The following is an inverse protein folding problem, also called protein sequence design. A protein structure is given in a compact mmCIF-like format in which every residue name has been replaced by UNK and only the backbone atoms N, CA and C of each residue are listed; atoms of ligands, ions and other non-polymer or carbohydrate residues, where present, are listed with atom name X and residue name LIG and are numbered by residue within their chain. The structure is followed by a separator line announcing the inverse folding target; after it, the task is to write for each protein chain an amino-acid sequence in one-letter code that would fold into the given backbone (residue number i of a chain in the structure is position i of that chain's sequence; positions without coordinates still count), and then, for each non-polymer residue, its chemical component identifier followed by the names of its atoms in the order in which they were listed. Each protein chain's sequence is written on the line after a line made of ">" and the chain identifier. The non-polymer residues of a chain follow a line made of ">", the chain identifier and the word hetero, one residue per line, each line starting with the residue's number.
data_IF_163334125327
#
_entry.id   IF_163334125327
#
_cell.length_a   1.000
_cell.length_b   1.000
_cell.length_c   1.000
_cell.angle_alpha   90.00
_cell.angle_beta   90.00
_cell.angle_gamma   90.00
#
_symmetry.space_group_name_H-M   'P 1'
#
loop_
_entity.id
_entity.type
_entity.pdbx_description
1 polymer ?
#
# COMPACT_ATOMS: atom_id res chain seq x y z
N UNK A 1 7.29 25.81 20.62
CA UNK A 1 6.32 25.36 20.19
C UNK A 1 6.68 25.27 18.82
N UNK A 2 6.76 24.16 17.73
CA UNK A 2 6.59 24.37 16.98
C UNK A 2 5.35 24.39 16.65
N UNK A 3 4.94 25.12 15.64
CA UNK A 3 3.29 25.42 15.37
C UNK A 3 2.63 24.11 14.79
N UNK A 4 2.24 23.15 14.66
CA UNK A 4 1.51 21.62 14.33
C UNK A 4 0.96 22.22 12.70
N UNK A 5 0.49 23.42 12.61
CA UNK A 5 -0.25 23.69 11.44
C UNK A 5 0.69 25.46 11.05
N UNK A 6 1.38 25.54 9.37
CA UNK A 6 1.56 26.64 8.80
C UNK A 6 0.64 26.62 7.77
N UNK A 7 0.36 27.99 7.65
CA UNK A 7 -0.75 27.93 6.91
C UNK A 7 -0.54 28.99 5.54
N UNK A 8 1.40 29.24 5.83
CA UNK A 8 2.13 29.99 4.68
C UNK A 8 1.57 29.30 3.55
N UNK A 9 1.55 28.22 2.89
CA UNK A 9 1.86 27.37 1.93
C UNK A 9 0.40 26.75 1.77
N UNK A 10 -0.55 27.31 2.30
CA UNK A 10 -2.00 26.33 2.09
C UNK A 10 -2.23 26.18 0.51
N UNK A 11 -2.37 27.09 -0.13
CA UNK A 11 -2.16 26.81 -1.90
C UNK A 11 -1.81 25.58 -2.51
N UNK A 12 -0.26 25.38 -1.80
CA UNK A 12 0.85 24.67 -2.08
C UNK A 12 0.05 22.67 -1.51
N UNK A 13 0.38 22.89 -0.02
CA UNK A 13 -0.37 21.85 0.38
C UNK A 13 -1.99 21.37 -0.71
N UNK A 14 -2.54 21.99 -0.43
CA UNK A 14 -3.84 21.90 -1.12
C UNK A 14 -4.09 20.95 -2.69
N UNK A 15 -2.94 21.91 -3.34
CA UNK A 15 -2.78 21.22 -4.63
C UNK A 15 -1.84 19.84 -4.78
N UNK A 16 -0.53 19.73 -3.99
CA UNK A 16 -0.11 18.49 -4.00
C UNK A 16 -0.86 17.91 -3.01
N UNK A 17 -1.59 17.91 -2.32
CA UNK A 17 -2.55 16.88 -1.19
C UNK A 17 -3.86 16.17 -2.36
N UNK A 18 -3.89 17.20 -3.21
CA UNK A 18 -5.28 16.78 -3.95
C UNK A 18 -4.47 15.55 -5.07
N UNK A 19 -3.47 16.07 -5.75
CA UNK A 19 -2.62 15.55 -6.89
C UNK A 19 -2.37 13.98 -5.83
N UNK A 20 -1.58 14.58 -4.97
CA UNK A 20 -1.08 12.85 -4.54
C UNK A 20 -2.07 12.19 -3.86
N UNK A 21 -3.43 12.45 -3.57
CA UNK A 21 -4.91 11.48 -3.44
C UNK A 21 -5.53 11.12 -4.73
N UNK A 22 -5.59 11.65 -5.91
CA UNK A 22 -5.53 11.71 -7.06
C UNK A 22 -4.64 9.88 -7.97
N UNK A 23 -3.16 9.79 -7.17
CA UNK A 23 -2.42 9.03 -7.87
C UNK A 23 -2.67 7.78 -6.79
N UNK A 24 -3.21 8.37 -5.37
CA UNK A 24 -2.94 7.26 -4.64
C UNK A 24 -4.07 6.66 -4.71
N UNK A 25 -5.33 6.86 -5.17
CA UNK A 25 -6.74 5.94 -5.09
C UNK A 25 -6.41 4.74 -6.27
N UNK A 26 -5.94 4.49 -7.07
CA UNK A 26 -6.11 3.57 -7.97
C UNK A 26 -5.21 2.57 -7.50
N UNK A 27 -3.71 2.83 -7.05
CA UNK A 27 -3.40 1.84 -6.46
C UNK A 27 -3.73 1.51 -4.70
N UNK A 28 -4.39 2.37 -4.26
CA UNK A 28 -4.97 1.88 -2.95
C UNK A 28 -6.21 0.83 -3.00
N UNK A 29 -7.27 0.69 -4.05
CA UNK A 29 -7.89 0.08 -4.72
C UNK A 29 -7.35 -1.54 -5.00
N UNK A 30 -6.04 -1.47 -6.37
CA UNK A 30 -5.29 -2.62 -6.66
C UNK A 30 -4.66 -3.63 -5.45
N UNK A 31 -4.29 -2.46 -4.65
CA UNK A 31 -3.57 -3.16 -3.20
C UNK A 31 -4.52 -4.01 -1.84
N UNK A 32 -5.90 -3.42 -1.77
CA UNK A 32 -6.84 -4.10 -1.01
C UNK A 32 -6.98 -4.88 -1.77
N UNK A 33 -7.27 -5.60 -3.03
CA UNK A 33 -7.57 -6.73 -3.77
C UNK A 33 -6.67 -7.49 -3.76
N UNK A 34 -5.26 -6.98 -3.76
CA UNK A 34 -3.81 -7.74 -4.17
C UNK A 34 -3.48 -8.27 -2.72
N UNK A 35 -3.83 -7.89 -1.84
CA UNK A 35 -4.15 -8.37 -0.40
C UNK A 35 -4.36 -9.44 0.14
N UNK A 36 -5.67 -9.44 -0.72
CA UNK A 36 -7.39 -10.46 0.22
C UNK A 36 -8.06 -10.17 1.04
N UNK A 37 -7.82 -8.76 1.46
CA UNK A 37 -8.84 -7.99 2.08
C UNK A 37 -9.33 -6.95 2.09
N UNK A 38 -9.28 -7.01 0.27
CA UNK A 38 -10.36 -6.53 -0.62
C UNK A 38 -10.23 -4.82 -0.94
N UNK A 39 -10.83 -4.50 -1.40
CA UNK A 39 -10.44 -2.97 -2.34
C UNK A 39 -10.39 -1.97 -1.51
N UNK A 40 -11.91 -2.21 -0.52
CA UNK A 40 -12.90 -0.51 0.24
C UNK A 40 -11.46 -0.67 1.41
N UNK A 41 -10.70 -1.82 1.99
CA UNK A 41 -9.20 -2.01 3.30
C UNK A 41 -8.22 -1.43 2.56
N UNK A 42 -7.88 -1.40 1.23
CA UNK A 42 -6.66 -0.57 1.00
C UNK A 42 -7.15 0.81 0.56
N UNK A 43 -8.58 1.46 0.62
CA UNK A 43 -8.94 2.56 0.46
C UNK A 43 -8.89 3.22 1.67
N UNK A 44 -9.12 2.56 2.94
CA UNK A 44 -9.36 2.52 4.35
C UNK A 44 -7.52 2.82 5.14
N UNK A 45 -6.84 2.12 4.65
CA UNK A 45 -5.22 2.04 4.98
C UNK A 45 -5.17 3.18 4.50
N UNK A 46 -4.90 3.66 3.31
CA UNK A 46 -5.09 4.58 2.43
C UNK A 46 -5.14 6.15 3.54
N UNK A 47 -6.40 6.10 3.61
CA UNK A 47 -7.02 6.91 4.02
C UNK A 47 -6.44 7.24 5.91
N UNK A 48 -6.37 6.12 6.68
CA UNK A 48 -6.07 6.27 7.82
C UNK A 48 -4.73 6.21 7.87
N UNK A 49 -3.35 5.42 7.46
CA UNK A 49 -2.19 5.44 7.35
C UNK A 49 -1.83 7.22 7.14
N UNK A 50 -2.28 7.45 5.64
CA UNK A 50 -2.07 8.68 5.22
C UNK A 50 -2.39 10.07 6.03
N UNK A 51 -4.13 9.90 7.43
CA UNK A 51 -3.85 10.85 7.46
C UNK A 51 -2.71 11.12 9.28
N UNK A 52 -2.63 10.09 9.73
CA UNK A 52 -2.56 10.06 10.96
C UNK A 52 -0.90 10.08 10.77
N UNK A 53 -0.04 9.47 9.76
CA UNK A 53 0.92 9.49 9.40
C UNK A 53 1.23 10.91 9.33
N UNK A 54 0.81 11.43 8.56
CA UNK A 54 1.00 13.37 8.52
C UNK A 54 0.98 14.17 10.12
N UNK A 55 0.02 13.42 10.36
CA UNK A 55 -0.03 14.53 11.73
C UNK A 55 0.49 14.33 12.73
N UNK A 56 1.44 13.05 12.95
CA UNK A 56 1.78 12.22 14.12
C UNK A 56 3.38 12.49 13.38
N UNK A 57 3.73 12.30 11.90
CA UNK A 57 5.24 12.53 11.81
C UNK A 57 6.07 13.18 11.52
N UNK A 58 7.24 12.89 11.52
CA UNK A 58 8.49 13.42 11.27
C UNK A 58 8.79 14.45 9.80
N UNK A 59 8.00 14.04 8.72
CA UNK A 59 8.38 14.59 7.50
C UNK A 59 7.60 15.07 7.16
N UNK A 60 7.70 16.27 7.11
CA UNK A 60 6.45 16.97 6.66
C UNK A 60 5.38 17.04 5.52
N UNK A 61 6.87 16.45 4.11
CA UNK A 61 5.85 16.44 2.65
C UNK A 61 5.81 14.81 2.67
N UNK A 62 5.99 13.70 3.14
CA UNK A 62 5.37 12.72 3.36
C UNK A 62 4.52 11.90 3.13
N UNK A 63 3.74 11.55 1.87
CA UNK A 63 2.51 10.80 1.90
C UNK A 63 2.60 9.60 2.14
N UNK A 64 1.83 8.96 2.60
CA UNK A 64 1.93 7.64 3.81
C UNK A 64 1.00 6.86 3.07
N UNK A 65 0.79 5.70 3.43
CA UNK A 65 -0.59 4.43 2.53
C UNK A 65 -0.09 2.98 2.22
N UNK A 66 -0.78 2.48 1.54
CA UNK A 66 -0.41 1.15 1.05
C UNK A 66 0.76 0.94 0.15
N UNK A 67 1.35 0.60 0.49
CA UNK A 67 3.16 0.25 -0.24
C UNK A 67 3.16 -1.66 -0.66
N UNK A 68 3.56 -1.20 -2.52
CA UNK A 68 4.03 -2.70 -2.53
C UNK A 68 4.61 -3.83 -1.60
N UNK A 69 5.55 -3.34 -0.94
CA UNK A 69 6.04 -4.17 0.16
C UNK A 69 4.98 -4.67 0.80
N UNK A 70 4.64 -3.38 1.93
CA UNK A 70 3.79 -3.99 3.10
C UNK A 70 2.60 -4.75 2.25
N UNK A 71 2.37 -4.68 1.58
CA UNK A 71 1.23 -5.32 1.27
C UNK A 71 1.34 -6.86 0.40
N UNK A 72 2.30 -7.32 -0.09
CA UNK A 72 3.01 -8.67 -0.23
C UNK A 72 3.09 -9.44 1.36
N UNK A 73 3.66 -8.74 2.49
CA UNK A 73 3.88 -9.31 3.40
C UNK A 73 2.80 -9.78 4.24
N UNK A 74 1.88 -8.50 3.89
CA UNK A 74 0.08 -8.36 4.32
C UNK A 74 -0.67 -9.78 4.09
N UNK A 75 -0.70 -9.84 2.62
CA UNK A 75 -1.12 -10.93 1.87
C UNK A 75 -0.83 -12.46 2.29
N UNK A 76 0.53 -12.17 2.52
CA UNK A 76 1.42 -13.50 3.57
C UNK A 76 0.47 -13.83 4.39
N UNK A 77 0.37 -12.85 5.22
CA UNK A 77 -0.32 -12.82 6.78
C UNK A 77 -1.81 -13.67 6.71
N UNK A 78 -2.42 -12.90 5.76
CA UNK A 78 -3.79 -12.83 5.49
C UNK A 78 -4.14 -14.27 5.45
N UNK A 79 -2.96 -14.74 4.14
CA UNK A 79 -3.18 -16.26 3.72
C UNK A 79 -3.00 -17.16 4.97
N UNK A 80 -1.50 -16.77 5.92
CA UNK A 80 -1.38 -17.81 7.19
C UNK A 80 -2.21 -18.00 8.22
N UNK A 81 -3.23 -17.05 8.25
CA UNK A 81 -3.72 -16.93 9.43
C UNK A 81 -5.62 -16.94 8.84
N UNK A 82 -5.71 -17.88 7.58
CA UNK A 82 -7.27 -18.25 6.88
C UNK A 82 -8.05 -16.93 6.70
N UNK A 83 -7.28 -16.13 6.48
CA UNK A 83 -8.23 -14.81 6.08
C UNK A 83 -9.10 -14.77 7.27
N UNK A 84 -8.74 -14.85 8.65
CA UNK A 84 -9.48 -13.94 9.56
C UNK A 84 -9.00 -13.04 10.11
N UNK A 85 -10.02 -11.97 9.66
CA UNK A 85 -10.24 -10.65 9.52
C UNK A 85 -9.83 -10.04 11.11
N UNK A 86 -10.43 -10.59 11.86
CA UNK A 86 -9.77 -10.05 13.35
C UNK A 86 -8.53 -10.60 13.73
N UNK A 87 -7.69 -11.46 13.35
CA UNK A 87 -6.04 -11.78 13.96
C UNK A 87 -5.51 -10.72 12.95
N UNK A 88 -5.69 -11.10 11.78
CA UNK A 88 -4.93 -10.58 10.49
C UNK A 88 -4.89 -9.08 10.87
N UNK A 89 -5.75 -8.16 11.42
CA UNK A 89 -6.10 -7.17 11.24
C UNK A 89 -5.62 -6.79 13.08
N UNK A 90 -5.46 -7.36 13.90
CA UNK A 90 -5.09 -7.40 14.69
C UNK A 90 -3.34 -7.61 15.23
N UNK A 91 -2.37 -8.30 14.17
CA UNK A 91 -1.37 -8.47 13.25
C UNK A 91 -0.91 -7.06 12.63
N UNK A 92 -1.64 -6.32 12.32
CA UNK A 92 -1.38 -4.94 11.88
C UNK A 92 -1.44 -3.69 13.14
N UNK A 93 -2.26 -4.07 14.24
CA UNK A 93 -2.07 -3.16 15.56
C UNK A 93 -0.78 -3.34 16.04
N UNK A 94 -0.64 -4.79 16.10
CA UNK A 94 1.21 -5.02 16.39
C UNK A 94 2.16 -4.35 15.79
N UNK A 95 1.81 -4.49 14.49
CA UNK A 95 2.97 -3.86 13.71
C UNK A 95 3.33 -2.43 14.41
N UNK A 96 2.15 -1.58 14.39
CA UNK A 96 2.16 -0.24 14.44
C UNK A 96 2.41 0.31 15.91
N UNK A 97 2.21 -0.38 16.88
CA UNK A 97 3.12 -0.65 18.32
C UNK A 97 4.55 -0.90 18.16
N UNK A 98 5.18 -2.06 17.32
CA UNK A 98 6.56 -1.82 17.25
C UNK A 98 7.19 -0.51 16.43
N UNK A 99 6.30 -0.04 15.36
CA UNK A 99 7.07 1.00 15.26
C UNK A 99 7.02 2.44 15.97
N UNK A 100 5.68 2.33 16.96
CA UNK A 100 6.14 3.24 18.14
C UNK A 100 7.24 3.10 18.97
N UNK A 101 7.44 1.58 19.30
CA UNK A 101 7.97 1.43 20.28
C UNK A 101 9.42 1.41 19.41
N UNK A 102 10.00 1.38 18.34
CA UNK A 102 11.14 1.75 17.39
C UNK A 102 11.21 2.98 17.30
N UNK A 103 10.47 3.90 17.51
CA UNK A 103 10.25 5.42 17.38
C UNK A 103 10.69 6.15 19.20
N UNK A 104 10.10 5.27 19.88
CA UNK A 104 10.20 5.85 21.29
C UNK A 104 11.72 5.38 21.87
N UNK A 105 12.50 3.90 21.20
CA UNK A 105 13.68 3.29 21.37
C UNK A 105 14.56 4.33 20.59
N UNK A 106 14.77 5.41 19.98
CA UNK A 106 15.55 5.85 19.48
C UNK A 106 16.00 5.12 17.88
N UNK A 107 15.38 3.83 17.71
CA UNK A 107 15.61 2.63 16.38
C UNK A 107 15.59 3.77 15.13
N UNK A 108 15.08 4.81 14.62
CA UNK A 108 14.85 5.11 13.41
C UNK A 108 16.24 5.82 13.14
N UNK A 109 17.09 6.31 13.65
CA UNK A 109 18.71 6.31 13.34
C UNK A 109 19.65 5.14 12.34
N UNK A 110 18.98 4.26 12.94
CA UNK A 110 19.83 2.82 12.19
C UNK A 110 19.48 2.51 11.14
N UNK A 111 18.11 2.75 10.69
CA UNK A 111 17.76 2.09 9.63
C UNK A 111 18.58 2.78 8.09
N UNK A 112 19.51 4.08 8.76
CA UNK A 112 20.18 3.98 7.62
C UNK A 112 21.60 3.31 7.50
N UNK A 113 21.34 2.39 8.55
CA UNK A 113 22.45 1.56 8.22
C UNK A 113 22.18 0.25 7.00
N UNK A 114 21.15 0.20 6.78
CA UNK A 114 20.42 -0.66 5.78
C UNK A 114 21.35 -0.81 4.27
N UNK A 115 22.16 -1.78 4.04
CA UNK A 115 22.79 -1.54 2.62
C UNK A 115 21.82 -1.63 1.50
N UNK A 116 22.44 -0.31 0.75
CA UNK A 116 21.77 -0.53 -0.53
C UNK A 116 21.44 -1.62 -1.58
N UNK A 117 22.44 -2.52 -1.52
CA UNK A 117 22.07 -4.13 -1.95
C UNK A 117 21.08 -5.10 -1.58
N UNK A 118 20.39 -5.01 -0.20
CA UNK A 118 19.54 -4.89 0.57
C UNK A 118 18.19 -4.70 0.23
N UNK A 119 18.02 -3.65 0.29
CA UNK A 119 16.77 -2.84 -0.33
C UNK A 119 16.72 -3.08 -1.82
N UNK A 120 17.54 -2.45 -2.74
CA UNK A 120 17.44 -3.07 -4.12
C UNK A 120 17.02 -4.33 -4.56
N UNK A 121 17.87 -5.61 -3.49
CA UNK A 121 17.01 -7.21 -4.21
C UNK A 121 15.85 -7.19 -3.49
N UNK A 122 15.08 -7.01 -2.08
CA UNK A 122 14.16 -7.07 -1.63
C UNK A 122 12.86 -6.39 -2.14
N UNK A 123 13.67 -4.93 -2.86
CA UNK A 123 12.26 -4.67 -3.88
C UNK A 123 11.64 -4.81 -5.15
N UNK A 124 13.02 -5.85 -5.39
CA UNK A 124 13.16 -6.51 -6.93
C UNK A 124 12.41 -7.50 -6.48
N UNK A 125 12.47 -8.61 -5.19
CA UNK A 125 11.86 -9.48 -4.98
C UNK A 125 10.50 -9.35 -4.99
N UNK A 126 10.19 -8.91 -4.71
CA UNK A 126 8.48 -7.99 -4.21
C UNK A 126 7.87 -7.67 -5.55
N UNK A 127 8.84 -7.32 -6.35
CA UNK A 127 7.98 -7.12 -8.18
C UNK A 127 7.95 -7.86 -8.59
N UNK A 128 9.06 -8.95 -8.17
CA UNK A 128 8.39 -10.25 -9.23
C UNK A 128 7.19 -11.06 -8.32
N UNK A 129 7.23 -11.01 -6.73
CA UNK A 129 5.71 -11.57 -6.39
C UNK A 129 5.06 -10.90 -6.72
N UNK A 130 4.57 -9.81 -6.74
CA UNK A 130 3.65 -8.71 -7.12
C UNK A 130 2.93 -9.13 -8.82
N UNK A 131 4.19 -9.50 -9.88
CA UNK A 131 4.00 -10.14 -11.36
C UNK A 131 3.58 -11.49 -11.06
N UNK A 132 4.20 -12.50 -10.06
CA UNK A 132 3.50 -13.66 -10.05
C UNK A 132 2.02 -13.70 -9.75
N UNK A 133 1.22 -12.93 -8.52
CA UNK A 133 -0.05 -12.55 -8.10
C UNK A 133 -0.98 -12.07 -9.12
N UNK A 134 -0.65 -11.13 -10.25
CA UNK A 134 -1.10 -10.59 -11.46
C UNK A 134 -1.27 -11.33 -12.52
N UNK A 135 0.06 -12.20 -12.50
CA UNK A 135 -0.08 -12.80 -13.90
C UNK A 135 -1.62 -14.02 -14.53
N UNK A 136 -2.14 -14.85 -13.10
CA UNK A 136 -3.23 -15.67 -13.82
C UNK A 136 -4.64 -14.75 -13.65
N UNK A 137 -4.64 -13.72 -12.76
CA UNK A 137 -5.37 -12.34 -12.92
C UNK A 137 -5.88 -11.86 -14.75
N UNK A 138 -4.46 -11.63 -15.06
CA UNK A 138 -4.47 -11.06 -16.44
C UNK A 138 -5.05 -11.92 -17.50
N UNK A 139 -5.19 -13.32 -17.02
CA UNK A 139 -5.72 -14.21 -17.76
C UNK A 139 -7.53 -14.34 -17.59
N UNK A 140 -7.71 -13.77 -16.55
CA UNK A 140 -8.70 -13.55 -15.99
C UNK A 140 -9.63 -15.04 -15.14
N UNK A 141 -8.29 -15.18 -14.56
CA UNK A 141 -8.46 -16.49 -13.50
C UNK A 141 -8.39 -16.19 -12.42
N UNK A 142 -8.98 -16.25 -11.24
CA UNK A 142 -9.06 -15.92 -9.82
C UNK A 142 -7.93 -17.31 -9.16
N UNK A 143 -6.79 -16.96 -8.43
CA UNK A 143 -6.03 -18.39 -8.04
C UNK A 143 -6.69 -18.66 -6.52
N UNK A 144 -6.75 -20.41 -6.65
CA UNK A 144 -7.95 -21.12 -5.46
C UNK A 144 -6.39 -21.01 -4.01
N UNK A 145 -7.16 -19.80 -3.32
CA UNK A 145 -5.94 -19.94 -2.06
C UNK A 145 -5.10 -18.62 -1.98
N UNK A 146 -5.08 -17.84 -0.92
CA UNK A 146 -4.11 -16.78 -0.90
C UNK A 146 -2.90 -17.12 -0.94
N UNK A 147 -1.99 -16.33 -1.20
CA UNK A 147 -0.52 -15.87 -1.38
C UNK A 147 0.45 -16.49 -2.81
N UNK A 148 1.63 -16.38 -2.96
CA UNK A 148 2.25 -16.37 -4.07
C UNK A 148 2.38 -17.69 -4.84
N UNK A 149 2.76 -18.91 -4.18
CA UNK A 149 2.70 -20.15 -4.67
C UNK A 149 1.17 -20.72 -5.30
N UNK A 150 0.54 -20.51 -4.78
CA UNK A 150 -1.38 -20.67 -4.87
C UNK A 150 -1.45 -19.91 -6.93
N UNK A 151 -0.93 -18.36 -6.82
CA UNK A 151 -1.00 -17.68 -7.69
C UNK A 151 0.15 -18.04 -9.39
N UNK A 152 1.25 -18.82 -8.59
CA UNK A 152 2.04 -19.04 -9.83
C UNK A 152 1.76 -20.70 -10.32
N UNK A 153 0.86 -21.78 -9.58
CA UNK A 153 0.30 -22.42 -9.72
C UNK A 153 -0.63 -22.91 -11.00
N UNK A 154 -1.61 -21.61 -10.64
CA UNK A 154 -2.54 -21.73 -11.75
C UNK A 154 -2.35 -21.19 -12.97
N UNK A 155 -0.86 -20.35 -12.91
CA UNK A 155 -0.57 -19.73 -14.21
C UNK A 155 -0.43 -20.52 -15.65
N UNK A 156 -0.65 -21.95 -15.88
CA UNK A 156 -0.30 -23.08 -16.55
C UNK A 156 -1.70 -22.98 -17.03
N UNK A 157 -2.95 -23.13 -15.82
CA UNK A 157 -4.03 -23.56 -16.15
C UNK A 157 -4.85 -22.08 -16.88
N UNK A 158 -4.83 -20.82 -16.29
CA UNK A 158 -4.81 -19.86 -17.03
C UNK A 158 -4.49 -19.06 -18.60
N UNK A 159 -3.38 -19.87 -18.64
CA UNK A 159 -2.42 -19.66 -19.72
C UNK A 159 -3.31 -20.87 -21.22
N UNK A 160 -3.66 -22.30 -20.56
CA UNK A 160 -4.24 -22.56 -21.46
C UNK A 160 -6.06 -22.51 -21.97
N UNK A 161 -6.67 -21.87 -20.97
CA UNK A 161 -8.30 -21.71 -21.06
C UNK A 161 -8.44 -19.82 -20.85
N UNK A 162 -7.78 -19.50 -21.70
CA UNK A 162 -7.67 -17.55 -21.14
C UNK A 162 -9.11 -16.98 -21.39
N UNK A 163 -9.70 -15.95 -20.51
CA UNK A 163 -10.70 -15.04 -20.98
C UNK A 163 -10.24 -13.87 -21.37
N UNK A 164 -10.60 -14.42 -23.10
CA UNK A 164 -9.83 -12.96 -23.87
C UNK A 164 -10.83 -11.56 -23.71
N UNK A 165 -11.58 -11.51 -23.03
CA UNK A 165 -11.98 -10.47 -22.73
C UNK A 165 -10.95 -9.43 -21.58
N UNK A 166 -11.10 -10.37 -20.62
CA UNK A 166 -10.13 -10.04 -19.39
C UNK A 166 -8.74 -9.65 -19.47
N UNK A 167 -8.17 -10.63 -20.50
CA UNK A 167 -6.84 -10.27 -21.12
C UNK A 167 -6.58 -8.75 -21.89
N UNK A 168 -7.83 -8.70 -23.15
CA UNK A 168 -8.23 -7.29 -23.75
C UNK A 168 -8.25 -6.18 -22.87
N UNK A 169 -8.50 -6.15 -21.91
CA UNK A 169 -8.66 -5.07 -20.73
C UNK A 169 -7.41 -4.93 -19.70
N UNK A 170 -6.77 -6.29 -19.75
CA UNK A 170 -5.28 -5.64 -18.77
C UNK A 170 -4.39 -5.47 -19.78
N UNK A 171 -4.21 -6.35 -21.03
CA UNK A 171 -3.42 -5.78 -22.10
C UNK A 171 -4.03 -4.23 -22.52
N UNK A 172 -4.85 -3.65 -22.59
CA UNK A 172 -5.30 -2.22 -22.54
C UNK A 172 -4.67 -1.29 -21.52
N UNK A 173 -5.31 -1.87 -20.31
CA UNK A 173 -4.19 -1.29 -18.83
C UNK A 173 -3.29 -1.29 -19.27
N UNK A 174 -2.05 -1.97 -19.31
CA UNK A 174 -0.97 -2.02 -19.75
C UNK A 174 -0.09 -0.91 -20.46
N UNK A 175 -1.09 -0.83 -21.83
CA UNK A 175 -0.50 -0.06 -23.06
C UNK A 175 -0.94 1.53 -22.47
N UNK A 176 -2.27 1.84 -21.89
CA UNK A 176 -2.17 3.06 -21.03
C UNK A 176 -1.25 3.06 -20.33
N UNK A 177 -0.86 2.69 -19.06
CA UNK A 177 0.20 2.64 -18.28
C UNK A 177 1.50 2.94 -18.93
N UNK A 178 2.35 1.96 -19.63
CA UNK A 178 3.30 2.15 -20.61
C UNK A 178 3.39 3.62 -21.89
N UNK A 179 2.02 3.29 -22.33
CA UNK A 179 2.65 4.62 -23.57
C UNK A 179 1.77 6.03 -23.43
N UNK A 180 1.06 6.20 -21.95
CA UNK A 180 0.91 7.63 -21.94
C UNK A 180 1.54 8.54 -21.46
N UNK A 181 1.40 9.69 -22.38
CA UNK A 181 2.43 10.61 -22.63
C UNK A 181 2.87 11.30 -21.28
N UNK A 182 3.76 11.87 -20.92
CA UNK A 182 4.72 12.36 -20.02
C UNK A 182 4.40 13.55 -19.30
N UNK A 183 3.97 14.04 -20.97
CA UNK A 183 2.99 15.88 -20.09
C UNK A 183 2.03 16.03 -19.88
N UNK A 184 1.52 15.16 -20.20
CA UNK A 184 -0.01 14.38 -20.04
C UNK A 184 -0.20 14.16 -18.45
N UNK A 185 0.81 13.17 -18.14
CA UNK A 185 1.03 12.76 -16.78
C UNK A 185 1.01 13.23 -15.80
N UNK A 186 1.32 14.93 -15.89
CA UNK A 186 1.45 15.44 -14.83
C UNK A 186 -0.13 16.66 -14.43
N UNK A 187 -1.03 16.47 -15.26
CA UNK A 187 -2.10 16.20 -14.78
C UNK A 187 -3.37 15.31 -14.46
N UNK A 188 -2.80 14.32 -15.08
CA UNK A 188 -3.92 12.82 -15.47
C UNK A 188 -2.62 12.31 -14.88
N UNK A 189 -2.42 11.24 -14.20
CA UNK A 189 -1.77 10.42 -13.77
C UNK A 189 -2.37 8.85 -14.68
N UNK A 190 -1.56 8.14 -15.23
CA UNK A 190 -1.84 6.92 -16.34
C UNK A 190 -2.30 5.58 -15.84
N UNK A 191 -1.76 5.45 -14.10
CA UNK A 191 -3.38 4.59 -13.35
C UNK A 191 -4.19 4.84 -13.47
N UNK A 192 -4.87 5.99 -12.90
CA UNK A 192 -5.94 6.66 -12.70
C UNK A 192 -7.05 6.83 -14.39
N UNK A 193 -6.23 7.11 -15.56
CA UNK A 193 -6.80 6.39 -16.73
C UNK A 193 -7.23 5.42 -17.02
N UNK A 194 -5.82 4.64 -17.12
CA UNK A 194 -6.52 3.25 -17.00
C UNK A 194 -6.91 3.05 -15.87
N UNK A 195 -7.48 2.72 -15.21
CA UNK A 195 -9.07 2.60 -13.95
C UNK A 195 -10.10 3.18 -14.92
N UNK A 196 -9.88 4.10 -15.13
CA UNK A 196 -11.31 4.82 -15.77
C UNK A 196 -11.63 4.26 -17.44
N UNK A 197 -10.66 3.80 -18.30
CA UNK A 197 -10.76 3.34 -19.38
C UNK A 197 -11.02 1.90 -19.36
N UNK A 198 -10.47 1.17 -18.87
CA UNK A 198 -10.53 -0.29 -18.52
C UNK A 198 -11.65 -0.53 -17.75
N UNK A 199 -12.44 0.38 -16.95
CA UNK A 199 -13.26 0.05 -16.26
C UNK A 199 -14.59 0.80 -17.53
N UNK A 200 -14.60 1.61 -18.48
CA UNK A 200 -15.48 1.77 -18.96
C UNK A 200 -15.44 0.92 -20.11
N UNK A 201 -14.33 -0.02 -20.93
CA UNK A 201 -14.51 -0.78 -21.74
C UNK A 201 -14.65 -1.98 -20.88
N UNK A 202 -14.70 -2.74 -20.04
CA UNK A 202 -15.10 -3.44 -19.68
C UNK A 202 -16.88 -3.89 -18.86
N UNK A 203 -16.88 -2.59 -18.76
CA UNK A 203 -18.52 -2.68 -18.29
C UNK A 203 -19.51 -3.22 -19.96
N UNK A 204 -18.82 -3.04 -21.05
CA UNK A 204 -19.40 -3.22 -22.35
C UNK A 204 -18.74 -4.82 -23.08
N UNK A 205 -18.15 -4.95 -21.96
CA UNK A 205 -17.42 -6.81 -22.58
C UNK A 205 -18.63 -7.59 -21.71
N UNK A 206 -18.73 -8.88 -22.25
CA UNK A 206 -19.06 -9.67 -21.64
C UNK A 206 -17.97 -10.39 -20.49
N UNK A 207 -17.88 -11.42 -19.63
CA UNK A 207 -17.75 -12.49 -18.76
C UNK A 207 -15.98 -11.96 -18.31
N UNK A 208 -16.24 -10.43 -18.73
CA UNK A 208 -15.01 -9.66 -17.45
C UNK A 208 -15.11 -9.80 -16.18
N UNK A 209 -14.11 -10.85 -15.25
CA UNK A 209 -14.12 -10.95 -14.26
C UNK A 209 -14.15 -9.70 -13.18
N UNK A 210 -15.30 -8.87 -12.11
CA UNK A 210 -15.93 -7.66 -11.98
C UNK A 210 -15.17 -8.07 -9.98
N UNK A 211 -14.82 -6.66 -9.97
CA UNK A 211 -14.89 -6.61 -8.34
C UNK A 211 -16.31 -6.17 -7.38
N UNK A 212 -16.92 -6.81 -7.99
CA UNK A 212 -18.45 -6.52 -7.27
C UNK A 212 -18.72 -5.22 -6.41
N UNK A 213 -19.72 -5.29 -5.87
CA UNK A 213 -19.79 -4.09 -4.84
C UNK A 213 -18.97 -3.92 -3.66
N UNK A 214 -18.70 -2.89 -4.34
CA UNK A 214 -17.55 -2.09 -3.02
C UNK A 214 -18.42 -1.46 -2.14
N UNK A 215 -18.29 -2.09 -0.82
CA UNK A 215 -19.24 -1.13 0.56
C UNK A 215 -18.68 0.21 0.80
N UNK A 216 -20.03 1.06 0.84
CA UNK A 216 -19.08 2.71 0.46
C UNK A 216 -20.53 3.07 2.19
N UNK A 217 -19.42 3.90 2.48
CA UNK A 217 -19.83 4.00 3.80
C UNK A 217 -18.33 4.29 5.10
N UNK A 218 -18.35 4.68 6.18
CA UNK A 218 -16.99 4.54 7.28
C UNK A 218 -16.97 3.22 7.83
N UNK A 219 -15.43 3.03 7.75
CA UNK A 219 -15.24 1.49 8.49
C UNK A 219 -16.01 1.26 9.96
N UNK A 220 -16.17 -0.15 10.11
CA UNK A 220 -16.45 -0.77 11.60
C UNK A 220 -15.22 -1.00 12.30
N UNK A 221 -15.50 -0.76 13.32
CA UNK A 221 -14.47 -0.94 14.29
C UNK A 221 -14.19 -2.87 14.49
N UNK A 222 -13.02 -2.96 14.16
CA UNK A 222 -12.47 -4.40 14.33
C UNK A 222 -12.21 -4.65 15.66
N UNK A 223 -12.57 -5.66 16.49
CA UNK A 223 -12.31 -5.75 17.84
C UNK A 223 -11.10 -6.91 17.75
N UNK A 224 -9.64 -6.75 18.04
CA UNK A 224 -8.70 -7.61 17.81
C UNK A 224 -8.81 -9.10 18.38
N UNK A 225 -8.50 -9.81 17.71
CA UNK A 225 -8.70 -11.37 18.25
C UNK A 225 -7.05 -11.58 18.21
N UNK A 226 -6.68 -12.58 19.46
CA UNK A 226 -5.58 -13.50 19.31
C UNK A 226 -5.83 -14.58 19.81
N UNK A 227 -4.96 -15.55 19.57
CA UNK A 227 -5.30 -17.01 19.48
C UNK A 227 -3.62 -17.89 19.60
N UNK A 228 -3.54 -17.97 20.86
CA UNK A 228 -2.63 -18.63 21.78
C UNK A 228 -1.74 -19.47 20.09
N UNK A 229 -2.54 -20.50 19.50
CA UNK A 229 -1.86 -20.94 18.39
C UNK A 229 -1.48 -20.34 17.21
N UNK A 230 -2.11 -18.76 17.27
CA UNK A 230 -1.01 -17.93 16.18
C UNK A 230 -0.33 -16.81 16.19
N UNK A 231 -0.32 -16.99 17.90
CA UNK A 231 0.53 -15.93 18.06
C UNK A 231 1.61 -15.54 17.74
N UNK A 232 2.59 -16.60 17.89
CA UNK A 232 4.18 -16.69 17.40
C UNK A 232 4.21 -16.21 15.71
N UNK A 233 3.11 -16.93 15.22
CA UNK A 233 2.59 -16.15 13.68
C UNK A 233 2.77 -14.86 13.97
N UNK A 234 1.79 -14.66 14.23
CA UNK A 234 0.98 -12.89 14.60
C UNK A 234 2.29 -11.79 15.50
N UNK A 235 3.23 -12.51 16.15
CA UNK A 235 4.21 -11.32 15.92
C UNK A 235 5.48 -11.48 15.20
N UNK A 236 5.54 -13.14 14.64
CA UNK A 236 6.72 -12.79 13.51
C UNK A 236 6.48 -11.52 12.92
N UNK A 237 5.09 -11.69 11.89
CA UNK A 237 4.35 -11.10 10.72
C UNK A 237 4.40 -9.59 10.94
N UNK A 238 4.08 -9.35 12.73
CA UNK A 238 4.19 -7.86 13.01
C UNK A 238 5.31 -7.17 13.17
N UNK A 239 6.12 -7.90 13.19
CA UNK A 239 7.25 -7.23 13.80
C UNK A 239 8.15 -6.99 11.70
N UNK A 240 7.94 -7.84 11.25
CA UNK A 240 8.48 -7.86 9.93
C UNK A 240 7.57 -6.59 9.14
N UNK A 241 6.34 -6.47 9.37
CA UNK A 241 5.59 -5.59 9.26
C UNK A 241 6.14 -4.07 9.63
N UNK A 242 6.36 -4.17 10.77
CA UNK A 242 7.04 -3.01 11.80
C UNK A 242 8.18 -2.74 10.86
N UNK A 243 9.49 -3.29 10.47
CA UNK A 243 10.40 -3.03 10.32
C UNK A 243 10.40 -2.47 8.81
N UNK A 244 10.02 -3.32 7.87
CA UNK A 244 9.54 -3.00 6.68
C UNK A 244 9.05 -1.57 6.21
N UNK A 245 7.78 -1.11 7.22
CA UNK A 245 7.16 0.10 6.89
C UNK A 245 8.20 0.98 7.64
N UNK A 246 9.22 0.88 8.32
CA UNK A 246 10.06 1.65 9.19
C UNK A 246 10.86 1.94 7.99
N UNK A 247 11.67 1.05 7.10
CA UNK A 247 12.15 1.08 6.14
C UNK A 247 11.66 2.22 5.15
N UNK A 248 10.67 1.56 4.41
CA UNK A 248 10.12 2.19 3.10
C UNK A 248 9.63 3.81 3.79
N UNK A 249 9.48 3.87 5.26
CA UNK A 249 8.79 5.53 5.26
C UNK A 249 10.68 6.62 5.55
N UNK A 250 11.19 5.53 6.41
CA UNK A 250 12.64 6.52 6.29
C UNK A 250 13.25 6.69 5.08
N UNK A 251 13.58 6.20 4.06
CA UNK A 251 14.21 6.16 2.97
C UNK A 251 13.01 7.27 1.62
N UNK A 252 11.95 6.87 2.05
CA UNK A 252 10.96 7.91 1.62
C UNK A 252 10.83 9.04 2.12
N UNK A 253 11.88 9.57 3.41
CA UNK A 253 11.95 10.99 4.36
C UNK A 253 13.03 11.64 3.83
N UNK A 254 14.20 10.47 3.57
CA UNK A 254 15.34 10.58 2.84
C UNK A 254 15.21 11.36 1.22
N UNK A 255 14.36 10.69 0.46
CA UNK A 255 13.46 11.13 -0.54
C UNK A 255 13.46 12.67 -0.76
N UNK A 256 12.31 12.68 -0.16
CA UNK A 256 11.50 14.19 0.64
C UNK A 256 12.71 15.19 0.84
N UNK A 257 14.03 14.92 1.58
CA UNK A 257 14.33 15.72 2.60
C UNK A 257 15.49 16.40 1.29
N UNK A 258 15.95 15.39 0.49
CA UNK A 258 17.05 15.61 -0.92
C UNK A 258 16.06 16.53 -1.56
N UNK A 259 14.42 16.02 -2.14
CA UNK A 259 13.99 17.10 -2.67
C UNK A 259 13.74 18.84 -2.27
N UNK A 260 13.34 18.98 -1.10
CA UNK A 260 12.75 20.28 -0.31
C UNK A 260 14.48 20.84 0.35
N UNK A 261 15.07 20.44 0.67
CA UNK A 261 16.39 20.84 1.42
C UNK A 261 16.40 20.73 2.70
N UNK A 262 15.46 19.62 3.31
CA UNK A 262 14.95 19.91 4.26
C UNK A 262 16.09 18.75 5.75
N UNK A 263 15.45 18.66 6.61
CA UNK A 263 15.58 17.31 7.33
C UNK A 263 14.22 17.00 8.04
N UNK A 264 14.28 15.34 8.26
CA UNK A 264 13.40 15.00 8.83
C UNK A 264 13.21 14.40 10.60
N UNK A 265 12.61 14.20 10.80
CA UNK A 265 12.81 13.78 12.38
C UNK A 265 12.53 12.04 12.27
N UNK A 266 13.57 11.03 12.31
CA UNK A 266 13.32 10.08 11.92
C UNK A 266 11.96 8.46 13.10
N UNK A 267 12.75 9.48 14.52
CA UNK A 267 11.74 8.76 15.15
C UNK A 267 10.39 9.44 15.38
N UNK A 268 10.38 10.39 15.58
CA UNK A 268 8.77 11.08 14.96
C UNK A 268 8.13 10.36 13.86
N UNK A 269 8.71 10.38 12.57
CA UNK A 269 8.49 9.60 11.66
C UNK A 269 7.85 7.82 11.90
N UNK A 270 8.60 7.33 12.73
CA UNK A 270 8.09 5.93 13.07
C UNK A 270 6.91 5.98 13.78
N UNK A 271 7.08 6.66 14.67
CA UNK A 271 5.91 7.10 16.13
C UNK A 271 4.62 7.25 15.30
N UNK A 272 4.75 8.58 13.61
CA UNK A 272 3.87 8.79 12.87
C UNK A 272 2.99 7.71 12.33
N UNK A 273 3.92 7.00 11.58
CA UNK A 273 3.95 5.28 11.21
C UNK A 273 3.17 4.55 11.57
N UNK A 274 3.34 4.77 12.95
CA UNK A 274 3.41 3.30 13.96
C UNK A 274 1.83 3.78 14.37
N UNK A 275 1.38 5.13 14.60
CA UNK A 275 -0.03 5.14 15.49
C UNK A 275 -0.73 5.02 14.25
N UNK A 276 -0.34 5.51 12.60
CA UNK A 276 -1.24 5.32 11.27
C UNK A 276 -1.96 3.66 11.28
N UNK A 277 -0.87 2.81 10.99
CA UNK A 277 -1.01 1.85 11.42
C UNK A 277 -1.76 1.20 12.49
N UNK A 278 -1.94 1.53 13.69
CA UNK A 278 -2.72 1.06 14.15
C UNK A 278 -3.93 1.34 14.30
N UNK A 279 -4.42 2.74 13.66
CA UNK A 279 -5.60 2.94 13.43
C UNK A 279 -6.52 2.22 12.20
N UNK A 280 -5.20 2.57 11.05
CA UNK A 280 -5.62 1.15 10.02
C UNK A 280 -6.41 -0.01 10.66
N UNK A 281 -5.55 -0.87 11.34
CA UNK A 281 -5.95 -2.29 12.08
C UNK A 281 -6.97 -2.23 12.63
N UNK A 282 -7.32 -1.05 13.39
CA UNK A 282 -8.98 -1.00 14.04
C UNK A 282 -10.13 -0.95 13.35
N UNK A 283 -9.81 -0.06 11.75
CA UNK A 283 -10.89 0.05 10.88
C UNK A 283 -10.69 -0.56 9.92
N UNK A 284 -10.14 -1.86 9.94
CA UNK A 284 -9.80 -3.01 8.58
C UNK A 284 -9.61 -2.48 7.58
N UNK A 285 -8.66 -0.85 7.73
CA UNK A 285 -7.39 -0.94 6.73
C UNK A 285 -6.13 -1.80 6.48
N UNK A 286 -5.74 -1.63 5.35
CA UNK A 286 -4.81 -2.34 4.83
C UNK A 286 -3.13 -1.52 5.62
N UNK A 287 -2.13 -2.30 5.68
CA UNK A 287 -0.92 -1.45 6.73
C UNK A 287 -0.20 -0.49 5.52
N UNK A 288 0.58 0.44 5.61
CA UNK A 288 1.12 1.14 5.32
C UNK A 288 2.49 1.94 5.59
N UNK A 289 2.88 2.96 4.43
CA UNK A 289 4.30 3.29 4.88
C UNK A 289 4.45 4.51 4.05
N UNK A 290 5.62 5.26 4.42
CA UNK A 290 6.16 6.44 3.24
C UNK A 290 5.50 5.57 1.87
N UNK A 291 4.92 6.65 0.87
CA UNK A 291 5.16 6.30 -0.38
C UNK A 291 6.09 7.38 -1.26
N UNK A 292 7.15 6.59 -1.63
CA UNK A 292 7.86 7.20 -2.41
C UNK A 292 7.38 8.15 -4.17
N UNK A 293 6.55 7.40 -4.54
CA UNK A 293 5.98 8.32 -5.77
C UNK A 293 5.07 9.27 -5.25
N UNK A 294 4.22 8.95 -4.31
CA UNK A 294 3.33 9.87 -4.20
C UNK A 294 3.88 11.13 -3.18
N UNK A 295 4.92 11.39 -2.59
CA UNK A 295 5.82 12.19 -2.09
C UNK A 295 6.44 12.95 -2.69
N UNK A 296 6.76 12.52 -4.24
CA UNK A 296 7.22 13.03 -5.34
C UNK A 296 6.81 13.68 -6.00
N UNK A 297 5.25 13.35 -5.91
CA UNK A 297 3.81 14.05 -6.40
C UNK A 297 3.54 15.43 -5.55
N UNK A 298 3.70 14.74 -4.52
CA UNK A 298 3.05 16.03 -3.19
C UNK A 298 4.06 17.47 -3.49
N UNK A 299 5.33 16.95 -3.86
CA UNK A 299 6.42 18.01 -3.79
C UNK A 299 6.57 18.95 -5.13
N UNK A 300 6.53 18.47 -6.04
CA UNK A 300 6.59 18.70 -7.69
C UNK A 300 5.26 19.59 -7.69
#
# INVERSE_FOLDING_TARGET
>A
MSRLFDFSHLRGDVFGGLTAGVVALPLALAFGEASGAGPIAGVYGAILVGFFAALFGGTPSQISGPTGPMIVVFAGVFASLSGDVTMVFATVILAGVFQILFGVLGFGQYIRLVPYPVVSGFMSGIGCIIIALQLARLFGHEPEGGGTIPALLEVPAAMADPNYSALGVGLLTLGIVFAWPARWGKYLPSPLVALIVGTSVGLGLDSVPILGNIPTGLPSFIMPSVSGDTFLIMMEAALILAILGAIDSLLTSLVADNMTRTRHDSNRELIGQGVGNMAAGFFGGIPGAGATMRTVVNIR
#
